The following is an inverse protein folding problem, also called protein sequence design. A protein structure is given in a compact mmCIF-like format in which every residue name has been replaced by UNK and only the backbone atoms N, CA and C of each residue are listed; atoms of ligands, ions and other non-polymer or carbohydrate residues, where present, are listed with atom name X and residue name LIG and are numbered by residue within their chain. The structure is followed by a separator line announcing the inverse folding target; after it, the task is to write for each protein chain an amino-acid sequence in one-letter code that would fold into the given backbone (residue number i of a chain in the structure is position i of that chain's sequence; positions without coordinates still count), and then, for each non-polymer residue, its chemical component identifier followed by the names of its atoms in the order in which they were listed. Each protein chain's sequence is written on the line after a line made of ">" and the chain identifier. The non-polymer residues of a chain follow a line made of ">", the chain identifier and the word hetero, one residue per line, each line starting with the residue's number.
data_IF_504268207887
#
_entry.id   IF_504268207887
#
_cell.length_a   1.000
_cell.length_b   1.000
_cell.length_c   1.000
_cell.angle_alpha   90.00
_cell.angle_beta   90.00
_cell.angle_gamma   90.00
#
_symmetry.space_group_name_H-M   'P 1'
#
loop_
_entity.id
_entity.type
_entity.pdbx_description
1 polymer ?
#
# COMPACT_ATOMS: atom_id res chain seq x y z
N UNK A 1 -33.00 -39.42 -7.07
CA UNK A 1 -31.61 -39.34 -7.80
C UNK A 1 -31.47 -38.09 -7.47
N UNK A 2 -30.77 -38.29 -5.99
CA UNK A 2 -31.22 -36.20 -5.09
C UNK A 2 -30.82 -35.21 -5.63
N UNK A 3 -30.81 -34.24 -5.17
CA UNK A 3 -30.55 -32.66 -5.27
C UNK A 3 -29.70 -32.60 -3.59
N UNK A 4 -29.50 -33.51 -2.66
CA UNK A 4 -28.27 -34.22 -2.24
C UNK A 4 -27.03 -33.98 -2.55
N UNK A 5 -27.00 -35.32 -4.20
CA UNK A 5 -26.14 -35.29 -4.69
C UNK A 5 -25.37 -34.19 -5.52
N UNK A 6 -26.54 -33.42 -5.89
CA UNK A 6 -25.90 -31.90 -6.50
C UNK A 6 -25.25 -31.02 -5.51
N UNK A 7 -25.93 -30.89 -4.22
CA UNK A 7 -24.96 -30.19 -2.93
C UNK A 7 -23.72 -30.92 -2.37
N UNK A 8 -23.62 -32.11 -2.46
CA UNK A 8 -22.29 -32.66 -2.11
C UNK A 8 -21.52 -32.57 -3.34
N UNK A 9 -21.65 -32.46 -4.17
CA UNK A 9 -20.55 -32.14 -5.63
C UNK A 9 -20.14 -30.97 -5.59
N UNK A 10 -21.03 -29.96 -5.02
CA UNK A 10 -20.80 -28.51 -4.87
C UNK A 10 -19.79 -28.41 -3.69
N UNK A 11 -19.97 -28.96 -2.58
CA UNK A 11 -19.24 -29.08 -1.39
C UNK A 11 -18.06 -29.16 -1.46
N UNK A 12 -17.66 -30.81 -2.47
CA UNK A 12 -16.70 -31.13 -2.79
C UNK A 12 -15.75 -30.91 -4.07
N UNK A 13 -16.15 -29.11 -4.62
CA UNK A 13 -15.63 -28.96 -6.02
C UNK A 13 -15.31 -27.58 -5.24
N UNK A 14 -15.69 -27.27 -3.83
CA UNK A 14 -15.75 -25.89 -3.21
C UNK A 14 -14.04 -26.27 -2.43
N UNK A 15 -14.54 -27.44 -1.66
CA UNK A 15 -13.60 -27.96 -0.85
C UNK A 15 -12.17 -28.61 -1.49
N UNK A 16 -12.11 -29.06 -2.84
CA UNK A 16 -11.15 -29.31 -4.21
C UNK A 16 -10.89 -28.45 -4.45
N UNK A 17 -11.05 -27.09 -4.72
CA UNK A 17 -10.66 -25.56 -5.13
C UNK A 17 -9.90 -25.31 -4.31
N UNK A 18 -11.05 -25.21 -2.99
CA UNK A 18 -10.07 -24.23 -1.85
C UNK A 18 -8.89 -25.22 -1.46
N UNK A 19 -8.67 -26.50 -1.09
CA UNK A 19 -7.63 -26.88 -1.01
C UNK A 19 -6.27 -27.05 -1.93
N UNK A 20 -7.16 -26.90 -3.66
CA UNK A 20 -5.63 -26.73 -4.49
C UNK A 20 -5.18 -25.45 -4.70
N UNK A 21 -5.89 -24.51 -4.19
CA UNK A 21 -5.40 -23.09 -3.90
C UNK A 21 -4.23 -22.95 -2.71
N UNK A 22 -5.67 -23.64 -1.92
CA UNK A 22 -4.27 -23.93 -0.58
C UNK A 22 -2.89 -24.82 -0.28
N UNK A 23 -2.98 -25.91 -1.03
CA UNK A 23 -2.05 -26.18 -1.36
C UNK A 23 -0.76 -25.66 -2.15
N UNK A 24 -1.07 -24.78 -3.22
CA UNK A 24 -0.22 -24.34 -3.96
C UNK A 24 -0.18 -22.94 -3.02
N UNK A 25 -0.57 -22.34 -2.36
CA UNK A 25 -0.52 -21.45 -1.49
C UNK A 25 0.67 -21.95 -0.33
N UNK A 26 0.64 -23.06 0.12
CA UNK A 26 1.50 -23.66 0.94
C UNK A 26 2.95 -24.17 0.40
N UNK A 27 2.64 -24.78 -0.84
CA UNK A 27 3.93 -25.07 -1.52
C UNK A 27 4.45 -24.03 -1.59
N UNK A 28 4.29 -22.81 -2.20
CA UNK A 28 4.58 -21.29 -2.30
C UNK A 28 4.93 -20.53 -0.97
N UNK A 29 4.79 -20.55 0.56
CA UNK A 29 5.11 -20.30 1.43
C UNK A 29 6.17 -21.25 1.49
N UNK A 30 6.44 -22.59 1.66
CA UNK A 30 7.35 -23.66 1.82
C UNK A 30 8.72 -23.26 0.92
N UNK A 31 7.94 -23.38 0.00
CA UNK A 31 9.18 -23.33 -1.09
C UNK A 31 9.76 -21.86 -1.90
N UNK A 32 9.03 -20.86 -0.90
CA UNK A 32 9.44 -19.58 -1.60
C UNK A 32 10.88 -19.19 -0.95
N UNK A 33 12.11 -19.48 -2.17
CA UNK A 33 13.24 -19.34 -2.05
C UNK A 33 13.58 -17.84 -3.06
N UNK A 34 14.19 -16.98 -2.82
CA UNK A 34 14.84 -15.36 -3.09
C UNK A 34 15.16 -16.42 -4.74
N UNK A 35 15.68 -17.32 -5.19
CA UNK A 35 16.20 -18.26 -5.76
C UNK A 35 15.13 -18.51 -6.67
N UNK A 36 13.88 -18.45 -6.21
CA UNK A 36 12.77 -19.14 -7.24
C UNK A 36 12.59 -17.64 -8.05
N UNK A 37 12.72 -16.10 -7.84
CA UNK A 37 12.59 -15.14 -8.13
C UNK A 37 13.85 -15.00 -9.05
N UNK A 38 15.19 -15.72 -9.06
CA UNK A 38 16.04 -15.22 -9.61
C UNK A 38 15.82 -16.08 -11.58
N UNK A 39 14.83 -17.26 -10.88
CA UNK A 39 14.69 -17.98 -12.27
C UNK A 39 13.15 -17.89 -13.33
N UNK A 40 12.78 -16.83 -12.79
CA UNK A 40 11.65 -16.42 -13.91
C UNK A 40 11.69 -15.75 -15.45
N UNK A 41 12.06 -16.17 -15.97
CA UNK A 41 11.41 -15.81 -17.46
C UNK A 41 10.36 -14.59 -17.45
N UNK A 42 11.04 -13.55 -17.41
CA UNK A 42 9.94 -12.49 -17.63
C UNK A 42 10.12 -11.81 -18.76
N UNK A 43 8.86 -11.94 -19.97
CA UNK A 43 9.19 -10.96 -21.07
C UNK A 43 8.45 -9.91 -21.13
N UNK A 44 9.10 -8.99 -22.00
CA UNK A 44 8.62 -7.50 -22.15
C UNK A 44 7.12 -7.54 -22.10
N UNK A 45 6.51 -8.48 -23.12
CA UNK A 45 4.81 -8.61 -23.62
C UNK A 45 4.30 -8.88 -21.95
N UNK A 46 5.00 -9.42 -20.76
CA UNK A 46 4.33 -10.07 -19.82
C UNK A 46 4.17 -8.80 -18.62
N UNK A 47 4.96 -7.87 -19.51
CA UNK A 47 5.54 -6.39 -18.04
C UNK A 47 4.15 -6.04 -18.67
N UNK A 48 4.14 -5.33 -20.44
CA UNK A 48 2.96 -4.67 -21.40
C UNK A 48 1.87 -5.27 -20.63
N UNK A 49 1.65 -6.34 -20.48
CA UNK A 49 0.17 -6.72 -20.19
C UNK A 49 -0.22 -6.80 -18.37
N UNK A 50 1.34 -6.76 -17.48
CA UNK A 50 0.63 -6.44 -16.42
C UNK A 50 1.03 -5.29 -16.25
N UNK A 51 1.78 -4.06 -16.78
CA UNK A 51 0.90 -2.57 -16.69
C UNK A 51 -0.28 -2.10 -17.20
N UNK A 52 -0.55 -2.48 -18.12
CA UNK A 52 -2.26 -2.78 -18.87
C UNK A 52 -3.19 -3.24 -17.84
N UNK A 53 -2.73 -4.43 -16.97
CA UNK A 53 -3.74 -4.84 -16.24
C UNK A 53 -3.96 -4.00 -15.05
N UNK A 54 -2.88 -3.19 -14.94
CA UNK A 54 -2.97 -2.46 -13.51
C UNK A 54 -3.39 -1.21 -13.82
N UNK A 55 -2.99 -0.42 -15.06
CA UNK A 55 -4.15 0.71 -15.20
C UNK A 55 -5.08 0.68 -15.17
N UNK A 56 -5.86 -0.55 -16.04
CA UNK A 56 -7.11 -0.65 -15.74
C UNK A 56 -7.41 -0.48 -14.31
N UNK A 57 -7.07 -1.47 -13.75
CA UNK A 57 -7.63 -1.79 -12.02
C UNK A 57 -7.39 -0.57 -11.31
N UNK A 58 -6.37 0.77 -11.82
CA UNK A 58 -6.80 2.09 -11.34
C UNK A 58 -7.97 2.38 -11.81
N UNK A 59 -8.22 2.53 -13.03
CA UNK A 59 -9.44 3.33 -14.01
C UNK A 59 -10.41 2.59 -13.91
N UNK A 60 -10.67 1.05 -13.01
CA UNK A 60 -11.67 0.57 -13.38
C UNK A 60 -11.75 0.21 -11.57
N UNK A 61 -13.08 0.95 -10.86
CA UNK A 61 -13.78 0.55 -9.90
C UNK A 61 -13.91 -0.93 -9.54
N UNK A 62 -13.36 -1.66 -10.79
CA UNK A 62 -13.82 -3.20 -10.90
C UNK A 62 -13.12 -4.07 -9.99
N UNK A 63 -12.85 -3.33 -8.64
CA UNK A 63 -13.06 -5.26 -7.63
C UNK A 63 -14.12 -6.22 -7.42
N UNK A 64 -15.04 -6.13 -8.06
CA UNK A 64 -16.12 -6.86 -7.79
C UNK A 64 -16.87 -7.85 -9.25
N UNK A 65 -16.32 -6.93 -10.31
CA UNK A 65 -16.72 -7.95 -11.60
C UNK A 65 -16.23 -7.48 -12.83
N UNK A 66 -15.64 -8.03 -13.47
CA UNK A 66 -14.76 -7.54 -14.88
C UNK A 66 -16.08 -7.71 -16.08
N UNK A 67 -17.00 -7.69 -15.91
CA UNK A 67 -18.50 -8.32 -17.25
C UNK A 67 -19.70 -6.99 -17.24
N UNK A 68 -19.31 -6.36 -16.25
CA UNK A 68 -20.69 -5.27 -16.11
C UNK A 68 -20.61 -3.91 -16.69
N UNK A 69 -21.66 -3.09 -16.64
CA UNK A 69 -21.74 -2.29 -17.16
C UNK A 69 -21.00 -1.11 -16.42
N UNK A 70 -20.13 0.27 -16.76
CA UNK A 70 -19.82 1.01 -15.35
C UNK A 70 -20.65 1.83 -14.72
N UNK A 71 -21.73 2.22 -15.45
CA UNK A 71 -22.64 3.16 -14.28
C UNK A 71 -22.93 1.81 -13.17
N UNK A 72 -23.15 0.54 -13.19
CA UNK A 72 -23.68 -0.53 -12.21
C UNK A 72 -22.53 -1.10 -11.26
N UNK A 73 -21.24 -0.91 -11.93
CA UNK A 73 -20.09 -1.15 -11.02
C UNK A 73 -19.88 0.49 -10.11
N UNK A 74 -19.80 1.35 -10.44
CA UNK A 74 -20.24 2.55 -9.55
C UNK A 74 -20.73 2.17 -7.81
N UNK A 75 -22.33 2.13 -8.53
CA UNK A 75 -23.37 2.08 -7.65
C UNK A 75 -23.34 0.78 -6.54
N UNK A 76 -22.73 -0.42 -7.40
CA UNK A 76 -22.19 -1.22 -6.42
C UNK A 76 -21.06 -0.77 -5.48
N UNK A 77 -20.07 -0.37 -6.13
CA UNK A 77 -19.22 0.25 -5.08
C UNK A 77 -19.62 1.09 -4.17
N UNK A 78 -19.99 2.36 -4.28
CA UNK A 78 -21.11 3.04 -3.27
C UNK A 78 -21.77 2.47 -2.25
N UNK A 79 -22.61 1.60 -2.99
CA UNK A 79 -23.26 1.10 -1.51
C UNK A 79 -22.42 0.25 -0.83
N UNK A 80 -21.45 -0.87 -1.60
CA UNK A 80 -20.67 -1.49 -0.30
C UNK A 80 -19.80 -0.49 0.87
N UNK A 81 -19.30 0.80 0.17
CA UNK A 81 -18.41 1.87 0.94
C UNK A 81 -19.33 2.35 1.85
N UNK A 82 -20.90 2.69 1.53
CA UNK A 82 -21.83 2.74 2.40
C UNK A 82 -22.38 1.79 3.64
N UNK A 83 -22.02 0.68 3.04
CA UNK A 83 -22.55 -0.36 4.60
C UNK A 83 -21.53 -0.45 5.03
N UNK A 84 -19.75 -0.29 4.56
CA UNK A 84 -19.05 -0.63 5.65
C UNK A 84 -18.95 0.92 6.62
N UNK A 85 -18.99 1.90 6.26
CA UNK A 85 -19.59 3.10 6.97
C UNK A 85 -20.05 2.78 7.90
N UNK A 86 -21.32 2.42 7.90
CA UNK A 86 -22.28 2.07 9.00
C UNK A 86 -21.78 1.29 9.39
N UNK A 87 -21.37 -0.36 9.01
CA UNK A 87 -20.79 -1.24 9.76
C UNK A 87 -19.67 -0.39 11.05
N UNK A 88 -18.80 0.58 10.74
CA UNK A 88 -17.52 0.77 11.52
C UNK A 88 -18.18 1.85 12.34
N UNK A 89 -18.98 2.37 12.02
CA UNK A 89 -19.99 3.20 13.31
C UNK A 89 -20.71 2.24 14.06
N UNK A 90 -21.02 0.64 13.30
CA UNK A 90 -21.55 0.25 14.42
C UNK A 90 -20.35 -0.48 15.08
N UNK A 91 -19.21 -0.59 15.20
CA UNK A 91 -18.32 -1.07 15.86
C UNK A 91 -17.61 0.07 16.85
N UNK A 92 -18.11 1.21 16.56
CA UNK A 92 -17.87 2.54 17.36
C UNK A 92 -18.97 2.40 18.72
N UNK A 93 -20.33 2.19 17.87
CA UNK A 93 -21.14 2.60 19.24
C UNK A 93 -21.38 0.93 20.25
N UNK A 94 -20.84 -0.12 19.06
CA UNK A 94 -20.37 -1.36 20.31
C UNK A 94 -19.24 -0.88 21.37
N UNK A 95 -18.40 -0.41 21.06
CA UNK A 95 -16.97 0.05 21.80
C UNK A 95 -17.45 0.91 22.96
N UNK A 96 -18.59 1.76 22.98
CA UNK A 96 -19.27 2.78 23.75
C UNK A 96 -20.23 2.31 24.94
N UNK A 97 -21.32 1.62 24.10
CA UNK A 97 -22.51 0.75 24.36
C UNK A 97 -21.96 -0.44 25.63
N UNK A 98 -22.95 -0.52 26.72
CA UNK A 98 -22.18 -1.60 27.90
C UNK A 98 -24.11 -2.46 28.03
N UNK A 99 -24.78 -2.06 27.37
CA UNK A 99 -26.11 -2.94 27.55
C UNK A 99 -25.89 -4.22 26.98
N UNK A 100 -25.44 -5.34 27.28
CA UNK A 100 -25.33 -6.50 27.15
C UNK A 100 -26.71 -7.43 26.11
N UNK A 101 -27.76 -6.62 26.31
CA UNK A 101 -28.88 -6.96 25.50
C UNK A 101 -28.52 -6.81 23.94
N UNK A 102 -28.28 -5.20 23.93
CA UNK A 102 -27.82 -4.34 22.56
C UNK A 102 -26.46 -4.87 21.94
N UNK A 103 -25.10 -5.40 23.15
CA UNK A 103 -24.52 -5.73 22.65
C UNK A 103 -24.39 -7.43 22.00
N UNK A 104 -25.20 -7.87 22.43
CA UNK A 104 -25.79 -9.69 22.01
C UNK A 104 -26.47 -9.19 20.80
N UNK A 105 -28.01 -8.85 20.31
CA UNK A 105 -28.02 -8.60 19.22
C UNK A 105 -27.51 -7.86 17.90
N UNK A 106 -26.71 -6.87 18.42
CA UNK A 106 -26.01 -6.40 17.17
C UNK A 106 -24.90 -6.96 17.00
N UNK A 107 -24.39 -8.34 16.81
CA UNK A 107 -23.30 -9.50 16.89
C UNK A 107 -22.24 -8.72 16.76
N UNK A 108 -21.88 -8.07 18.63
CA UNK A 108 -20.55 -8.34 19.01
C UNK A 108 -20.03 -9.61 19.16
N UNK A 109 -18.64 -9.53 18.18
CA UNK A 109 -17.70 -10.84 18.30
C UNK A 109 -16.72 -11.16 19.97
N UNK A 110 -17.13 -10.20 20.61
CA UNK A 110 -15.56 -9.95 21.70
C UNK A 110 -16.44 -9.84 23.00
N UNK A 111 -17.89 -10.29 23.22
CA UNK A 111 -18.42 -9.85 23.92
C UNK A 111 -18.31 -10.97 25.71
N UNK A 112 -17.48 -12.38 25.90
CA UNK A 112 -16.79 -12.41 26.56
C UNK A 112 -15.29 -11.87 27.25
N UNK A 113 -14.80 -11.17 26.19
CA UNK A 113 -13.39 -10.67 26.56
C UNK A 113 -13.66 -9.56 27.34
N UNK A 114 -12.64 -9.09 28.26
CA UNK A 114 -12.70 -7.73 29.21
C UNK A 114 -12.29 -6.88 28.64
N UNK A 115 -11.23 -7.14 27.31
CA UNK A 115 -10.87 -5.95 26.34
C UNK A 115 -11.86 -5.62 24.88
N UNK A 116 -13.06 -6.34 25.39
CA UNK A 116 -14.16 -6.08 23.88
C UNK A 116 -14.49 -4.69 23.38
N UNK A 117 -14.61 -3.61 24.45
CA UNK A 117 -14.32 -2.32 23.91
C UNK A 117 -13.38 -1.61 22.87
N UNK A 118 -12.13 -2.10 23.44
CA UNK A 118 -10.92 -1.41 22.85
C UNK A 118 -11.30 -2.33 21.60
N UNK A 119 -10.69 -4.17 21.58
CA UNK A 119 -11.29 -4.74 20.46
C UNK A 119 -11.90 -4.21 19.21
N UNK A 120 -13.26 -3.83 19.47
CA UNK A 120 -14.52 -3.28 18.88
C UNK A 120 -13.88 -1.76 17.93
N UNK A 121 -12.96 -1.11 18.74
CA UNK A 121 -12.87 0.09 18.25
C UNK A 121 -11.61 -0.07 17.57
N UNK A 122 -10.54 -1.07 17.74
CA UNK A 122 -9.77 -1.13 16.95
C UNK A 122 -10.50 -1.73 15.23
N UNK A 123 -11.23 -2.47 15.53
CA UNK A 123 -11.83 -3.06 14.02
C UNK A 123 -12.83 -1.69 13.52
N UNK A 124 -12.93 -0.53 14.08
CA UNK A 124 -13.72 0.40 13.89
C UNK A 124 -12.56 1.00 13.04
N UNK A 125 -11.85 1.34 13.35
CA UNK A 125 -10.16 2.21 12.89
C UNK A 125 -9.77 1.14 11.58
N UNK A 126 -9.73 -0.47 11.52
CA UNK A 126 -9.64 -1.07 10.76
C UNK A 126 -10.61 -1.07 9.55
N UNK A 127 -11.38 -0.76 9.40
CA UNK A 127 -12.89 -0.43 8.24
C UNK A 127 -12.56 1.03 7.87
N UNK A 128 -12.37 1.86 8.26
CA UNK A 128 -12.51 3.04 7.82
C UNK A 128 -11.28 3.48 7.04
N UNK A 129 -10.18 3.20 7.78
CA UNK A 129 -8.74 3.23 6.87
C UNK A 129 -9.18 2.99 5.44
N UNK A 130 -9.85 1.17 5.23
CA UNK A 130 -10.13 0.92 3.68
C UNK A 130 -11.03 2.20 2.83
N UNK A 131 -11.83 2.19 4.14
CA UNK A 131 -12.93 3.21 3.15
C UNK A 131 -12.21 4.48 2.72
N UNK A 132 -11.65 5.16 3.43
CA UNK A 132 -10.13 6.47 3.28
C UNK A 132 -9.85 6.13 1.74
N UNK A 133 -8.98 4.80 1.59
CA UNK A 133 -8.81 4.65 0.26
C UNK A 133 -9.92 4.82 -0.90
N UNK A 134 -10.89 3.88 -0.38
CA UNK A 134 -11.93 3.66 -1.16
C UNK A 134 -12.43 5.19 -1.74
N UNK A 135 -12.89 5.81 -1.05
CA UNK A 135 -13.12 7.48 -1.09
C UNK A 135 -12.25 7.87 -1.81
N UNK A 136 -10.79 8.08 -1.39
CA UNK A 136 -9.58 8.54 -2.45
C UNK A 136 -9.75 7.77 -4.49
N UNK A 137 -10.04 6.77 -4.08
CA UNK A 137 -9.79 6.37 -5.36
C UNK A 137 -10.98 6.43 -6.17
N UNK A 138 -12.31 6.53 -5.67
CA UNK A 138 -13.63 7.31 -6.32
C UNK A 138 -13.31 9.13 -6.61
N UNK A 139 -12.70 9.76 -5.65
CA UNK A 139 -12.88 11.32 -5.86
C UNK A 139 -11.52 11.42 -7.06
N UNK A 140 -10.28 10.37 -7.26
CA UNK A 140 -9.23 10.58 -7.73
C UNK A 140 -9.91 10.76 -8.98
N UNK A 141 -11.38 9.49 -9.91
CA UNK A 141 -11.29 9.26 -11.10
C UNK A 141 -12.29 10.51 -11.49
N UNK A 142 -13.34 10.81 -10.71
CA UNK A 142 -14.02 11.73 -10.92
C UNK A 142 -13.72 13.11 -10.94
N UNK A 143 -12.44 13.38 -10.96
CA UNK A 143 -11.72 14.45 -11.10
C UNK A 143 -10.96 14.34 -12.57
N UNK A 144 -11.01 13.34 -12.98
CA UNK A 144 -10.53 13.33 -14.57
C UNK A 144 -8.96 13.57 -14.97
N UNK A 145 -8.20 13.36 -13.21
CA UNK A 145 -6.63 13.60 -13.36
C UNK A 145 -5.74 12.22 -13.73
N UNK A 146 -4.86 12.77 -14.73
CA UNK A 146 -3.53 11.36 -14.89
C UNK A 146 -3.43 10.41 -13.74
N UNK A 147 -3.69 8.98 -13.79
CA UNK A 147 -3.28 7.98 -13.55
C UNK A 147 -1.79 8.61 -12.57
N UNK A 148 -1.72 7.69 -11.32
CA UNK A 148 -0.04 8.03 -11.03
C UNK A 148 0.89 7.10 -11.42
N UNK A 149 -0.19 5.47 -11.99
CA UNK A 149 0.37 5.26 -13.19
C UNK A 149 0.92 5.37 -14.12
N UNK A 150 0.70 6.36 -14.70
CA UNK A 150 1.07 7.42 -15.71
C UNK A 150 2.93 7.63 -16.05
N UNK A 151 3.32 7.59 -14.50
CA UNK A 151 4.97 6.83 -14.54
C UNK A 151 5.46 6.11 -15.28
N UNK A 152 4.60 5.13 -16.01
CA UNK A 152 4.89 4.27 -16.68
C UNK A 152 5.03 4.22 -18.25
N UNK A 153 4.10 5.18 -18.71
CA UNK A 153 3.77 5.55 -19.87
C UNK A 153 5.14 5.82 -20.73
N UNK A 154 5.88 6.41 -20.15
CA UNK A 154 7.67 6.53 -21.38
C UNK A 154 8.16 5.21 -21.04
N UNK A 155 8.05 4.30 -19.72
CA UNK A 155 8.63 3.35 -19.99
C UNK A 155 7.66 1.84 -20.62
N UNK A 156 6.55 2.05 -20.78
CA UNK A 156 6.04 1.57 -21.58
C UNK A 156 6.11 1.87 -23.41
N UNK A 157 6.16 2.88 -23.81
CA UNK A 157 6.37 3.93 -24.80
C UNK A 157 7.93 3.05 -25.34
N UNK A 158 9.05 3.05 -24.42
CA UNK A 158 10.38 2.33 -24.74
C UNK A 158 10.26 0.71 -25.11
N UNK A 159 9.23 0.33 -23.92
CA UNK A 159 9.19 -1.01 -24.09
C UNK A 159 8.32 -1.93 -25.72
N UNK A 160 7.72 -0.91 -26.44
CA UNK A 160 7.20 -0.78 -27.52
C UNK A 160 8.30 -0.25 -28.94
N UNK A 161 8.88 0.52 -28.71
CA UNK A 161 9.68 1.12 -29.58
C UNK A 161 11.19 1.24 -29.57
N UNK A 162 11.74 0.80 -30.04
CA UNK A 162 13.08 0.51 -29.34
C UNK A 162 13.98 2.11 -29.78
N UNK A 163 13.32 2.65 -30.67
CA UNK A 163 14.19 4.06 -31.39
C UNK A 163 13.61 5.32 -30.96
N UNK A 164 13.30 5.56 -29.69
CA UNK A 164 12.81 6.92 -29.25
C UNK A 164 14.31 7.58 -28.79
N UNK A 165 14.20 8.74 -29.34
CA UNK A 165 15.18 10.15 -29.10
C UNK A 165 15.46 10.41 -27.81
N UNK A 166 14.53 9.45 -26.40
CA UNK A 166 15.14 9.71 -25.14
C UNK A 166 14.19 8.55 -24.39
N UNK A 167 15.05 7.86 -24.29
CA UNK A 167 14.25 6.27 -23.17
C UNK A 167 15.27 6.08 -22.24
N UNK A 168 14.47 5.72 -21.34
CA UNK A 168 14.59 5.43 -19.90
C UNK A 168 15.47 3.83 -20.04
N UNK A 169 16.50 3.79 -20.04
CA UNK A 169 17.47 2.26 -19.74
C UNK A 169 17.32 2.21 -18.53
N UNK A 170 16.97 1.02 -18.10
CA UNK A 170 17.48 0.68 -16.44
C UNK A 170 18.42 -0.01 -16.66
N UNK A 171 19.37 0.54 -16.03
CA UNK A 171 20.90 -0.15 -15.28
C UNK A 171 20.60 -1.73 -15.09
N UNK A 172 19.28 -1.98 -14.49
CA UNK A 172 18.74 -3.47 -14.42
C UNK A 172 17.53 -3.96 -15.02
N UNK A 173 17.53 -3.64 -16.01
CA UNK A 173 16.01 -3.92 -16.88
C UNK A 173 15.64 -5.09 -16.54
N UNK A 174 16.34 -6.54 -16.52
CA UNK A 174 15.90 -7.91 -16.45
C UNK A 174 15.38 -7.99 -15.13
N UNK A 175 16.41 -7.30 -13.93
CA UNK A 175 16.32 -7.80 -12.35
C UNK A 175 14.67 -6.86 -11.92
N UNK A 176 14.43 -5.62 -12.42
CA UNK A 176 13.60 -4.62 -12.21
C UNK A 176 11.99 -5.63 -13.09
N UNK A 177 12.01 -5.89 -14.53
CA UNK A 177 10.94 -6.76 -14.95
C UNK A 177 10.74 -7.63 -14.12
N UNK A 178 11.30 -8.40 -13.69
CA UNK A 178 11.46 -10.02 -12.46
C UNK A 178 10.78 -9.53 -11.12
N UNK A 179 11.45 -7.84 -10.44
CA UNK A 179 10.78 -7.51 -8.69
C UNK A 179 9.37 -7.13 -8.86
N UNK A 180 8.90 -6.46 -10.46
CA UNK A 180 7.93 -5.66 -10.92
C UNK A 180 6.60 -6.45 -11.08
N UNK A 181 6.92 -7.49 -11.92
CA UNK A 181 5.69 -8.63 -12.67
C UNK A 181 5.22 -9.19 -11.29
N UNK A 182 6.45 -9.66 -10.33
CA UNK A 182 6.40 -10.79 -9.30
C UNK A 182 5.97 -9.66 -8.13
N UNK A 183 6.09 -8.69 -7.89
CA UNK A 183 5.32 -7.63 -6.49
C UNK A 183 4.11 -7.44 -7.20
N UNK A 184 3.68 -6.91 -8.64
CA UNK A 184 2.19 -6.25 -9.11
C UNK A 184 1.36 -7.48 -9.08
N UNK A 185 1.75 -8.62 -9.56
CA UNK A 185 0.94 -9.44 -9.72
C UNK A 185 0.90 -10.68 -8.90
N UNK A 186 1.97 -11.39 -8.53
CA UNK A 186 1.79 -12.25 -7.52
C UNK A 186 1.76 -12.04 -6.03
N UNK A 187 2.59 -11.01 -5.66
CA UNK A 187 2.97 -10.64 -4.23
C UNK A 187 1.17 -10.39 -3.84
N UNK A 188 0.73 -9.30 -4.79
CA UNK A 188 -0.63 -8.83 -4.45
C UNK A 188 -1.49 -10.08 -4.07
N UNK A 189 -1.94 -10.65 -5.13
CA UNK A 189 -2.64 -11.72 -4.79
C UNK A 189 -2.75 -12.89 -3.92
N UNK A 190 -1.43 -12.92 -3.45
CA UNK A 190 -1.08 -13.87 -2.29
C UNK A 190 -1.46 -12.95 -0.50
N UNK A 191 -0.63 -12.16 -0.81
CA UNK A 191 -1.03 -10.94 0.20
C UNK A 191 -2.06 -10.92 0.29
N UNK A 192 -3.16 -10.22 0.04
CA UNK A 192 -4.49 -9.88 -0.29
C UNK A 192 -5.72 -11.46 0.39
N UNK A 193 -5.21 -12.78 -0.46
CA UNK A 193 -5.76 -13.47 0.51
C UNK A 193 -5.37 -13.98 1.49
N UNK A 194 -3.79 -13.80 1.73
CA UNK A 194 -3.71 -14.19 3.66
C UNK A 194 -3.90 -13.74 4.18
N UNK A 195 -4.31 -11.99 4.13
CA UNK A 195 -5.13 -11.19 5.21
C UNK A 195 -6.15 -11.42 5.09
N UNK A 196 -7.21 -11.82 4.06
CA UNK A 196 -8.53 -12.59 4.49
C UNK A 196 -8.53 -13.58 5.13
N UNK A 197 -7.95 -14.58 5.01
CA UNK A 197 -7.81 -15.78 5.52
C UNK A 197 -7.87 -15.58 6.91
N UNK A 198 -6.25 -14.46 7.35
CA UNK A 198 -6.00 -14.45 8.84
C UNK A 198 -7.18 -13.46 9.49
N UNK A 199 -7.70 -12.93 8.89
CA UNK A 199 -8.88 -12.07 9.66
C UNK A 199 -10.12 -13.11 9.70
N UNK A 200 -10.22 -14.17 8.67
CA UNK A 200 -11.52 -14.72 9.02
C UNK A 200 -11.14 -15.67 10.17
N UNK A 201 -10.36 -16.48 10.15
CA UNK A 201 -9.62 -17.10 11.42
C UNK A 201 -9.78 -16.79 12.44
N UNK A 202 -9.38 -15.85 12.38
CA UNK A 202 -9.38 -14.45 13.83
C UNK A 202 -10.64 -14.41 14.64
N UNK A 203 -11.72 -14.65 13.55
CA UNK A 203 -12.75 -13.51 13.95
C UNK A 203 -13.93 -15.21 13.80
N UNK A 204 -13.61 -16.16 13.59
CA UNK A 204 -13.96 -17.62 13.59
C UNK A 204 -13.89 -18.17 15.23
N UNK A 205 -12.35 -18.17 15.36
CA UNK A 205 -12.08 -18.84 16.49
C UNK A 205 -12.38 -17.89 17.76
N UNK A 206 -12.56 -16.45 17.84
CA UNK A 206 -13.36 -15.84 18.57
C UNK A 206 -14.88 -16.16 18.71
N UNK A 207 -15.64 -16.62 17.54
CA UNK A 207 -16.92 -17.04 17.98
C UNK A 207 -17.34 -18.31 18.48
N UNK A 208 -16.11 -19.35 18.08
CA UNK A 208 -16.07 -20.42 18.75
C UNK A 208 -16.00 -20.50 20.12
N UNK A 209 -15.28 -19.81 20.66
CA UNK A 209 -15.05 -19.68 21.90
C UNK A 209 -15.57 -19.14 23.24
N UNK A 210 -16.97 -17.97 22.19
CA UNK A 210 -17.52 -17.22 22.93
C UNK A 210 -19.34 -17.38 22.98
N UNK A 211 -19.33 -18.31 22.52
CA UNK A 211 -20.99 -19.02 21.95
C UNK A 211 -21.05 -20.15 22.16
N UNK A 212 -21.65 -20.90 22.92
CA UNK A 212 -21.71 -22.02 23.64
C UNK A 212 -23.26 -22.69 23.23
N UNK A 213 -23.69 -22.04 22.54
CA UNK A 213 -25.37 -22.22 21.99
C UNK A 213 -25.23 -22.20 20.83
N UNK A 214 -26.37 -23.43 19.88
CA UNK A 214 -26.24 -23.34 18.54
C UNK A 214 -26.71 -22.30 17.85
N UNK A 215 -27.89 -21.86 18.82
CA UNK A 215 -28.93 -20.63 18.10
C UNK A 215 -28.25 -19.04 17.74
N UNK A 216 -26.95 -19.13 18.96
CA UNK A 216 -26.00 -17.37 18.86
C UNK A 216 -25.03 -17.75 18.15
N UNK A 217 -24.50 -18.98 17.82
CA UNK A 217 -23.28 -19.37 17.46
C UNK A 217 -23.64 -19.04 15.35
N UNK A 218 -24.89 -19.80 15.05
CA UNK A 218 -25.82 -18.71 14.01
C UNK A 218 -26.04 -17.34 13.82
N UNK A 219 -26.52 -17.39 14.44
CA UNK A 219 -26.13 -15.41 14.40
C UNK A 219 -25.29 -14.99 14.22
N UNK A 220 -23.71 -15.49 14.78
CA UNK A 220 -22.47 -14.65 15.11
C UNK A 220 -22.05 -15.10 13.42
N UNK A 221 -22.22 -16.60 13.05
CA UNK A 221 -21.95 -16.93 11.64
C UNK A 221 -22.49 -15.88 10.87
N UNK A 222 -23.66 -15.45 10.69
CA UNK A 222 -24.29 -14.64 9.90
C UNK A 222 -23.47 -13.00 9.79
N UNK A 223 -23.74 -12.50 10.96
CA UNK A 223 -22.85 -11.28 11.29
C UNK A 223 -21.01 -11.61 10.66
N UNK A 224 -20.59 -12.29 10.82
CA UNK A 224 -18.96 -12.55 10.14
C UNK A 224 -19.12 -12.40 8.48
N UNK A 225 -20.37 -13.31 7.70
CA UNK A 225 -20.17 -13.59 6.47
C UNK A 225 -20.63 -12.20 5.98
N UNK A 226 -21.28 -11.60 6.63
CA UNK A 226 -22.07 -9.85 6.21
C UNK A 226 -20.31 -8.78 6.24
N UNK A 227 -20.01 -9.39 7.54
CA UNK A 227 -18.40 -8.28 7.59
C UNK A 227 -17.59 -9.03 6.29
N UNK A 228 -17.46 -10.28 6.56
CA UNK A 228 -16.21 -10.19 4.76
C UNK A 228 -16.86 -9.67 3.61
N UNK A 229 -18.30 -10.37 3.20
CA UNK A 229 -18.36 -9.43 2.01
C UNK A 229 -18.70 -8.21 1.55
N UNK A 230 -18.68 -7.56 2.60
CA UNK A 230 -18.76 -5.94 2.72
C UNK A 230 -17.61 -5.47 2.72
N UNK A 231 -16.58 -5.92 3.79
CA UNK A 231 -15.06 -5.69 4.21
C UNK A 231 -13.97 -5.98 2.72
N UNK A 232 -14.04 -6.91 2.87
CA UNK A 232 -13.06 -7.77 1.65
C UNK A 232 -13.02 -6.85 0.83
N UNK A 233 -13.92 -6.48 -0.54
CA UNK A 233 -13.53 -5.42 -1.67
C UNK A 233 -12.91 -4.26 -1.17
N UNK A 234 -13.53 -3.69 -0.05
CA UNK A 234 -12.46 -2.50 0.45
C UNK A 234 -10.75 -2.81 0.87
N UNK A 235 -10.85 -3.71 1.48
CA UNK A 235 -9.37 -4.47 1.91
C UNK A 235 -8.18 -4.30 0.31
N UNK A 236 -8.85 -5.36 -0.15
CA UNK A 236 -8.64 -5.48 -1.36
C UNK A 236 -8.05 -4.09 -2.41
N UNK A 237 -8.88 -3.18 -1.87
CA UNK A 237 -8.58 -1.62 -2.68
C UNK A 237 -7.24 -0.82 -1.96
N UNK A 238 -7.34 -1.02 -0.47
CA UNK A 238 -6.59 -0.37 0.19
C UNK A 238 -5.46 -1.37 -0.18
N UNK A 239 -5.04 -2.71 0.04
CA UNK A 239 -3.68 -3.44 -0.32
C UNK A 239 -3.05 -3.15 -1.26
N UNK A 240 -4.32 -2.88 -2.39
CA UNK A 240 -3.31 -2.46 -3.76
C UNK A 240 -2.99 -1.27 -3.85
N UNK A 241 -3.37 -0.01 -3.40
CA UNK A 241 -2.57 1.08 -3.46
C UNK A 241 -1.69 0.94 -2.56
N UNK A 242 -1.53 0.13 -1.32
CA UNK A 242 0.24 0.26 -0.64
C UNK A 242 0.88 -0.41 -1.83
N UNK A 243 0.45 -1.64 -2.39
CA UNK A 243 1.51 -2.26 -3.16
C UNK A 243 2.26 -1.63 -4.30
N UNK A 244 1.00 -0.46 -5.42
CA UNK A 244 1.39 0.46 -6.21
C UNK A 244 2.64 1.50 -5.68
N UNK A 245 2.38 1.70 -4.55
CA UNK A 245 2.99 2.41 -3.98
C UNK A 245 4.49 2.28 -3.89
N UNK A 246 4.31 1.07 -3.06
CA UNK A 246 5.86 -0.07 -3.28
C UNK A 246 6.31 0.27 -4.72
N UNK A 247 5.85 0.19 -6.05
CA UNK A 247 6.34 -0.42 -7.04
C UNK A 247 6.84 1.21 -7.48
N UNK A 248 6.02 2.02 -7.80
CA UNK A 248 5.90 3.07 -8.06
C UNK A 248 7.81 3.70 -7.28
N UNK A 249 8.28 3.51 -6.35
CA UNK A 249 9.05 4.16 -4.91
C UNK A 249 9.81 2.97 -5.59
N UNK A 250 10.08 1.47 -5.84
CA UNK A 250 10.97 0.85 -6.61
C UNK A 250 11.22 1.24 -7.97
N UNK A 251 10.22 2.06 -9.00
CA UNK A 251 10.74 2.09 -10.43
C UNK A 251 11.31 3.77 -10.26
N UNK A 252 11.47 4.52 -9.71
CA UNK A 252 11.60 5.55 -9.22
C UNK A 252 13.01 5.18 -8.71
N UNK A 253 13.70 5.03 -7.80
CA UNK A 253 14.40 4.30 -7.68
C UNK A 253 15.45 3.64 -8.06
N UNK A 254 14.80 3.06 -9.71
CA UNK A 254 15.57 2.16 -10.64
C UNK A 254 16.23 3.35 -11.73
N UNK A 255 15.32 4.22 -11.99
CA UNK A 255 15.58 5.41 -12.74
C UNK A 255 16.37 6.41 -12.26
N UNK A 256 16.60 6.72 -10.89
CA UNK A 256 17.29 7.58 -10.40
C UNK A 256 18.79 7.07 -10.61
N UNK A 257 18.80 5.55 -10.13
CA UNK A 257 20.04 4.84 -10.63
C UNK A 257 20.70 5.29 -12.19
N UNK A 258 19.65 5.02 -13.22
CA UNK A 258 19.93 5.12 -14.07
C UNK A 258 20.59 6.28 -14.80
N UNK A 259 19.68 7.33 -14.31
CA UNK A 259 20.36 8.72 -14.47
C UNK A 259 21.65 8.61 -13.63
N UNK A 260 21.62 8.45 -12.47
CA UNK A 260 23.15 8.98 -11.66
C UNK A 260 24.16 7.91 -12.46
N UNK A 261 23.98 7.03 -13.20
CA UNK A 261 24.92 6.29 -13.72
C UNK A 261 25.03 6.99 -15.36
N UNK A 262 24.31 7.35 -15.96
CA UNK A 262 24.24 8.60 -17.21
C UNK A 262 24.93 10.00 -16.78
N UNK A 263 24.70 10.59 -15.84
CA UNK A 263 25.54 11.43 -15.41
C UNK A 263 26.79 11.03 -15.01
N UNK A 264 27.22 10.47 -14.12
CA UNK A 264 28.52 9.51 -13.94
C UNK A 264 29.19 9.70 -15.48
N UNK A 265 28.65 9.18 -15.85
CA UNK A 265 29.51 8.99 -17.66
C UNK A 265 29.54 10.23 -18.45
N UNK A 266 28.61 11.35 -18.23
CA UNK A 266 29.16 12.64 -18.74
C UNK A 266 30.25 13.24 -17.92
N UNK A 267 29.93 13.27 -16.61
CA UNK A 267 31.30 13.88 -15.85
C UNK A 267 32.55 13.06 -16.00
N UNK A 268 32.76 11.86 -17.07
CA UNK A 268 33.71 10.59 -16.93
C UNK A 268 34.82 11.70 -18.46
N UNK A 269 33.60 11.36 -19.37
CA UNK A 269 34.01 11.67 -21.05
C UNK A 269 35.10 13.04 -21.07
N UNK A 270 34.25 13.67 -20.79
CA UNK A 270 35.24 15.25 -20.61
C UNK A 270 34.21 16.30 -21.68
N UNK A 271 34.37 15.67 -22.71
CA UNK A 271 33.74 15.71 -23.75
C UNK A 271 32.30 15.20 -24.24
N UNK A 272 31.17 15.36 -23.96
CA UNK A 272 29.90 15.13 -24.37
C UNK A 272 29.21 15.97 -25.33
N UNK A 273 28.22 15.26 -26.04
CA UNK A 273 28.22 16.07 -26.98
C UNK A 273 26.49 17.11 -26.33
N UNK A 274 26.58 18.08 -26.98
CA UNK A 274 25.25 18.93 -26.64
C UNK A 274 23.56 18.01 -26.27
N UNK A 275 23.75 17.04 -27.08
CA UNK A 275 22.59 16.26 -27.31
C UNK A 275 22.54 15.58 -26.41
N UNK A 276 23.32 14.70 -25.79
CA UNK A 276 23.44 13.92 -24.70
C UNK A 276 23.25 14.41 -22.87
N UNK A 277 23.37 15.84 -22.96
CA UNK A 277 23.31 16.66 -21.51
C UNK A 277 21.82 16.90 -21.67
N UNK A 278 21.65 17.36 -22.95
CA UNK A 278 20.02 18.29 -23.22
C UNK A 278 18.87 16.36 -23.04
N UNK A 279 19.78 15.35 -23.55
CA UNK A 279 18.75 14.26 -23.00
C UNK A 279 19.02 14.13 -21.91
N UNK A 280 19.79 14.23 -20.97
CA UNK A 280 20.16 13.84 -19.53
C UNK A 280 19.05 15.19 -18.99
N UNK A 281 19.09 15.83 -18.69
CA UNK A 281 18.48 16.99 -18.53
C UNK A 281 16.59 16.86 -18.59
N UNK A 282 16.23 16.36 -19.63
CA UNK A 282 14.87 16.16 -20.12
C UNK A 282 14.42 15.44 -19.23
N UNK A 283 15.28 13.90 -19.04
CA UNK A 283 14.86 12.68 -18.56
C UNK A 283 14.61 12.86 -16.46
N UNK A 284 15.67 13.84 -16.53
CA UNK A 284 15.82 14.44 -14.79
C UNK A 284 14.29 15.11 -14.70
N UNK A 285 14.27 15.87 -15.48
CA UNK A 285 13.04 17.07 -15.91
C UNK A 285 11.83 16.36 -15.61
N UNK A 286 11.38 15.44 -15.98
CA UNK A 286 10.27 14.12 -16.53
C UNK A 286 9.99 13.34 -15.16
N UNK A 287 11.42 12.99 -14.26
CA UNK A 287 11.31 12.37 -13.25
C UNK A 287 11.24 13.40 -12.44
N UNK A 288 11.45 14.60 -11.87
CA UNK A 288 10.80 15.05 -11.28
C UNK A 288 9.11 15.70 -10.98
N UNK A 289 8.90 15.86 -12.53
CA UNK A 289 7.37 16.26 -12.65
C UNK A 289 6.34 15.19 -12.46
N UNK A 290 6.85 13.59 -12.58
CA UNK A 290 6.44 12.51 -12.00
C UNK A 290 6.43 13.01 -10.64
N UNK A 291 7.27 12.69 -9.88
CA UNK A 291 6.73 12.70 -8.16
C UNK A 291 6.46 13.95 -7.71
N UNK A 292 6.75 15.06 -8.37
CA UNK A 292 5.40 16.13 -7.71
C UNK A 292 3.85 16.32 -8.25
N UNK A 293 3.65 15.61 -9.35
CA UNK A 293 2.55 14.83 -9.80
C UNK A 293 1.70 13.58 -8.58
N UNK A 294 2.69 12.52 -8.49
CA UNK A 294 2.47 11.41 -7.36
C UNK A 294 2.18 12.40 -6.22
N UNK A 295 3.03 12.92 -5.68
CA UNK A 295 2.70 13.64 -4.28
C UNK A 295 1.66 14.30 -4.57
N UNK A 296 1.55 15.38 -5.62
CA UNK A 296 0.10 16.05 -5.30
C UNK A 296 -1.17 15.34 -5.60
N UNK A 297 -1.37 14.16 -6.14
CA UNK A 297 -2.08 13.30 -6.21
C UNK A 297 -2.48 12.47 -4.37
N UNK A 298 -1.46 11.92 -4.15
CA UNK A 298 -1.41 11.58 -2.73
C UNK A 298 -1.28 11.71 -1.28
N UNK A 299 -1.31 12.92 -1.71
CA UNK A 299 -1.29 13.86 -0.33
C UNK A 299 -2.27 13.65 0.50
N UNK A 300 -3.35 13.60 0.49
CA UNK A 300 -4.63 13.94 0.98
C UNK A 300 -4.52 12.10 1.66
N UNK A 301 -4.56 11.27 0.83
CA UNK A 301 -4.61 9.77 1.69
C UNK A 301 -3.35 9.83 2.18
N UNK A 302 -2.35 10.36 2.18
CA UNK A 302 -1.27 9.87 3.12
C UNK A 302 -1.38 10.61 4.57
N UNK A 303 -1.68 12.22 4.20
CA UNK A 303 -2.11 12.39 5.74
C UNK A 303 -3.27 11.69 6.53
N UNK A 304 -3.89 11.26 5.58
CA UNK A 304 -5.51 10.36 6.55
C UNK A 304 -4.73 9.34 7.15
N UNK A 305 -3.60 8.49 6.02
CA UNK A 305 -2.88 7.23 6.67
C UNK A 305 -2.46 7.68 7.87
N UNK A 306 -1.29 8.65 8.15
CA UNK A 306 -0.37 9.05 8.50
C UNK A 306 -1.15 9.51 10.13
N UNK A 307 -2.38 10.39 10.20
CA UNK A 307 -3.15 10.52 11.41
C UNK A 307 -3.79 9.66 11.87
N UNK A 308 -3.96 8.83 11.26
CA UNK A 308 -4.56 7.56 12.06
C UNK A 308 -3.86 6.61 12.31
N UNK A 309 -2.62 6.98 11.61
CA UNK A 309 -1.30 5.77 11.82
C UNK A 309 -1.04 5.92 13.28
N UNK A 310 -0.62 7.43 13.23
CA UNK A 310 0.09 7.77 14.08
C UNK A 310 -0.44 7.61 15.88
N UNK A 311 -2.05 7.67 15.95
CA UNK A 311 -3.03 7.12 16.83
C UNK A 311 -2.82 5.77 16.97
N UNK A 312 -2.42 4.95 15.99
CA UNK A 312 -2.63 3.46 16.21
C UNK A 312 -1.17 3.13 17.03
N UNK A 313 -0.09 4.24 16.32
CA UNK A 313 0.98 3.68 17.13
C UNK A 313 0.94 4.17 18.68
N UNK A 314 0.38 5.01 18.94
CA UNK A 314 0.38 5.24 20.64
C UNK A 314 -0.75 4.43 21.10
N UNK A 315 -1.74 3.74 20.35
CA UNK A 315 -2.62 2.73 20.74
C UNK A 315 -1.34 0.96 20.84
N UNK A 316 -0.57 1.57 20.32
CA UNK A 316 0.39 0.21 19.98
C UNK A 316 0.97 0.18 21.40
N UNK A 317 1.91 1.22 21.58
CA UNK A 317 2.86 1.77 22.92
C UNK A 317 1.73 1.15 23.92
N UNK A 318 0.64 1.55 24.36
CA UNK A 318 -0.60 1.27 25.53
C UNK A 318 -0.58 -0.07 25.57
N UNK A 319 -0.71 -0.65 24.72
CA UNK A 319 -1.21 -2.39 24.86
C UNK A 319 0.37 -2.87 25.19
N UNK A 320 1.70 -3.01 24.52
CA UNK A 320 2.90 -3.50 25.27
C UNK A 320 3.42 -3.27 26.45
N UNK A 321 2.72 -2.04 26.93
CA UNK A 321 3.44 -1.21 28.20
C UNK A 321 2.15 -1.69 29.31
N UNK A 322 0.60 -1.64 28.88
CA UNK A 322 -0.35 -1.73 30.30
C UNK A 322 -1.04 -2.88 29.86
N UNK A 323 -1.12 -4.09 29.10
CA UNK A 323 -2.01 -5.09 28.78
C UNK A 323 -0.92 -6.03 29.20
N UNK A 324 -1.99 -6.77 30.87
CA UNK A 324 -1.23 -8.20 30.69
C UNK A 324 -2.48 -9.47 29.87
N UNK A 325 -2.65 -9.13 28.60
CA UNK A 325 -3.43 -9.86 28.33
C UNK A 325 -3.45 -11.30 28.68
N UNK A 326 -4.70 -11.88 29.17
CA UNK A 326 -4.96 -13.23 29.91
C UNK A 326 -5.23 -14.60 28.07
N UNK A 327 -5.84 -13.64 27.48
CA UNK A 327 -6.68 -14.56 26.16
C UNK A 327 -5.50 -14.19 24.79
N UNK A 328 -5.21 -15.66 25.34
CA UNK A 328 -4.47 -15.88 23.91
C UNK A 328 -5.05 -15.59 22.12
N UNK A 329 -6.57 -15.77 22.13
CA UNK A 329 -6.71 -15.47 20.88
C UNK A 329 -6.90 -13.74 20.63
N UNK A 330 -7.09 -12.83 21.80
CA UNK A 330 -6.89 -11.47 21.97
C UNK A 330 -5.60 -10.87 21.72
N UNK A 331 -4.62 -12.19 21.90
CA UNK A 331 -3.64 -11.88 21.59
C UNK A 331 -3.21 -11.07 20.16
N UNK A 332 -2.82 -12.75 19.53
CA UNK A 332 -3.36 -13.13 18.15
C UNK A 332 -3.84 -11.87 16.94
N UNK A 333 -4.64 -11.46 17.57
CA UNK A 333 -5.30 -10.67 17.01
C UNK A 333 -4.90 -9.32 16.92
N UNK A 334 -4.52 -8.32 17.92
CA UNK A 334 -3.71 -7.48 18.38
C UNK A 334 -2.29 -7.83 17.69
N UNK A 335 -1.69 -9.12 17.80
CA UNK A 335 -0.36 -8.81 17.14
C UNK A 335 -0.44 -8.52 15.60
N UNK A 336 -1.27 -9.60 15.19
CA UNK A 336 -2.09 -9.21 13.52
C UNK A 336 -2.18 -7.52 13.06
N UNK A 337 -3.13 -7.22 13.61
CA UNK A 337 -3.38 -6.02 13.18
C UNK A 337 -2.33 -5.09 13.38
N UNK A 338 -1.79 -4.90 14.80
CA UNK A 338 -0.55 -4.00 14.84
C UNK A 338 0.63 -4.22 13.72
N UNK A 339 0.81 -5.95 13.49
CA UNK A 339 1.78 -5.84 12.41
C UNK A 339 1.47 -5.29 11.01
N UNK A 340 0.14 -5.47 11.35
CA UNK A 340 -0.16 -5.13 9.20
C UNK A 340 0.11 -3.40 9.62
N UNK A 341 -0.37 -3.11 10.31
CA UNK A 341 -0.41 -1.34 10.65
C UNK A 341 1.18 -1.19 10.36
N UNK A 342 1.93 -1.74 11.02
CA UNK A 342 3.42 -1.40 11.32
C UNK A 342 4.05 -1.68 10.07
N UNK A 343 3.52 -2.81 9.16
CA UNK A 343 4.02 -2.66 7.96
C UNK A 343 3.82 -1.73 7.17
N UNK A 344 2.46 -1.35 7.01
CA UNK A 344 1.83 -0.05 6.36
C UNK A 344 2.71 1.29 6.88
N UNK A 345 3.01 1.49 7.44
CA UNK A 345 3.65 3.11 7.98
C UNK A 345 5.06 2.77 7.42
N UNK A 346 6.04 1.95 8.36
CA UNK A 346 7.52 1.45 8.23
C UNK A 346 7.76 0.96 6.80
N UNK A 347 6.87 0.53 5.89
CA UNK A 347 7.64 -0.66 4.86
C UNK A 347 7.31 0.55 3.70
N UNK A 348 6.36 1.34 3.22
CA UNK A 348 6.11 2.79 2.91
C UNK A 348 7.19 4.14 3.28
N UNK A 349 7.63 4.19 4.43
CA UNK A 349 8.18 5.13 5.02
C UNK A 349 10.06 4.52 4.33
N UNK A 350 10.50 3.54 3.81
CA UNK A 350 11.85 2.91 3.93
C UNK A 350 11.98 3.44 2.65
N UNK A 351 10.89 2.24 1.45
CA UNK A 351 10.84 2.87 0.22
C UNK A 351 10.96 4.42 -0.03
N UNK A 352 10.14 5.29 0.38
CA UNK A 352 10.13 6.35 0.55
C UNK A 352 11.44 7.30 0.44
N UNK A 353 11.79 6.82 1.52
CA UNK A 353 13.39 7.40 2.52
C UNK A 353 14.65 6.93 1.29
N UNK A 354 14.26 5.86 0.93
CA UNK A 354 14.67 5.66 -0.38
C UNK A 354 15.09 5.89 -1.25
N UNK A 355 14.48 6.38 -1.96
CA UNK A 355 13.96 7.71 -3.22
C UNK A 355 14.55 8.88 -2.91
N UNK A 356 14.70 9.65 -1.70
CA UNK A 356 15.54 10.29 -1.49
C UNK A 356 16.94 10.69 -1.00
N UNK A 357 16.94 8.98 -0.49
CA UNK A 357 18.77 9.22 -0.27
C UNK A 357 19.39 9.02 -1.90
N UNK A 358 18.67 8.85 -3.31
CA UNK A 358 19.16 8.01 -4.19
C UNK A 358 19.48 9.53 -4.77
N UNK A 359 18.43 10.11 -5.16
CA UNK A 359 18.10 11.16 -5.07
C UNK A 359 19.16 12.17 -4.64
N UNK A 360 19.46 12.56 -3.59
CA UNK A 360 20.76 13.30 -3.73
C UNK A 360 21.97 12.72 -3.77
N UNK A 361 22.46 11.49 -4.34
CA UNK A 361 23.60 10.88 -5.04
C UNK A 361 23.29 11.52 -6.37
N UNK A 362 22.10 11.36 -6.81
CA UNK A 362 21.69 12.18 -7.99
C UNK A 362 22.23 13.68 -8.13
N UNK A 363 21.56 14.37 -7.09
CA UNK A 363 22.04 16.06 -6.90
C UNK A 363 24.03 16.15 -6.90
N UNK A 364 24.57 15.55 -5.95
CA UNK A 364 25.71 15.62 -5.93
C UNK A 364 26.30 14.99 -7.18
N UNK A 365 25.81 13.86 -7.82
CA UNK A 365 26.57 13.99 -9.47
C UNK A 365 26.18 14.76 -10.32
N UNK A 366 24.81 15.49 -10.75
CA UNK A 366 24.74 16.66 -11.43
C UNK A 366 25.36 18.02 -10.67
N UNK A 367 25.67 18.02 -9.83
CA UNK A 367 26.40 19.28 -9.04
C UNK A 367 28.32 19.28 -9.98
N UNK A 368 28.98 17.71 -10.26
CA UNK A 368 30.09 17.39 -10.31
C UNK A 368 30.08 18.10 -12.17
N UNK A 369 28.80 17.48 -12.73
CA UNK A 369 28.66 17.87 -14.39
C UNK A 369 29.72 18.97 -14.90
N UNK A 370 31.13 18.85 -15.77
CA UNK A 370 31.41 20.05 -16.18
C UNK A 370 30.51 20.94 -16.94
N UNK A 371 30.49 22.22 -17.20
CA UNK A 371 29.76 22.75 -17.96
C UNK A 371 30.27 23.02 -19.06
N UNK A 372 32.09 22.77 -19.07
CA UNK A 372 32.41 22.69 -20.20
C UNK A 372 32.83 21.95 -21.10
N UNK A 373 32.11 21.73 -22.12
CA UNK A 373 32.23 20.91 -23.11
C UNK A 373 33.56 20.50 -24.01
N UNK A 374 34.52 20.97 -23.44
CA UNK A 374 36.10 21.14 -24.47
C UNK A 374 35.90 21.60 -25.80
N UNK A 375 34.78 22.35 -26.08
CA UNK A 375 34.92 22.74 -27.50
C UNK A 375 34.11 24.47 -27.95
N UNK A 376 33.79 24.54 -26.76
CA UNK A 376 32.94 25.55 -26.39
C UNK A 376 31.76 26.06 -24.87
N UNK A 377 32.04 26.86 -24.32
CA UNK A 377 31.15 26.95 -23.31
C UNK A 377 29.53 27.06 -23.44
N UNK A 378 29.43 25.88 -23.09
CA UNK A 378 27.48 25.75 -23.72
C UNK A 378 26.70 26.37 -22.53
N UNK A 379 26.36 27.49 -23.07
CA UNK A 379 25.21 28.42 -21.92
C UNK A 379 23.74 27.63 -21.54
N UNK A 380 23.55 26.78 -22.50
CA UNK A 380 21.71 26.15 -22.56
C UNK A 380 22.10 25.09 -21.47
N UNK A 381 23.28 24.14 -21.55
CA UNK A 381 23.36 23.53 -20.62
C UNK A 381 24.02 23.88 -19.30
N UNK A 382 24.63 24.60 -19.14
CA UNK A 382 25.06 25.63 -18.00
C UNK A 382 23.34 25.75 -17.24
N UNK A 383 22.66 26.68 -18.06
CA UNK A 383 21.14 27.02 -17.45
C UNK A 383 20.43 26.03 -16.92
N UNK A 384 20.57 24.62 -17.96
CA UNK A 384 19.53 23.50 -17.13
C UNK A 384 20.12 22.88 -16.21
N UNK A 385 21.63 22.84 -15.71
CA UNK A 385 22.09 22.50 -14.83
C UNK A 385 21.84 23.42 -13.37
N UNK A 386 21.48 24.75 -14.06
CA UNK A 386 21.34 25.63 -12.61
C UNK A 386 20.10 25.52 -12.21
N UNK A 387 19.14 24.87 -13.50
CA UNK A 387 17.34 24.81 -12.83
C UNK A 387 17.38 23.68 -12.27
N UNK A 388 17.93 22.46 -12.71
CA UNK A 388 18.03 21.27 -12.04
C UNK A 388 18.31 21.09 -10.56
N UNK A 389 19.66 22.02 -10.14
CA UNK A 389 20.07 21.90 -8.85
C UNK A 389 19.22 22.89 -8.13
N UNK A 390 18.83 23.92 -8.76
CA UNK A 390 17.78 25.19 -8.15
C UNK A 390 16.33 24.17 -7.68
N UNK A 391 16.17 23.57 -8.59
CA UNK A 391 14.73 22.44 -8.22
C UNK A 391 14.99 21.59 -7.46
N UNK A 392 15.96 20.60 -7.38
CA UNK A 392 16.62 19.66 -6.00
C UNK A 392 16.45 20.38 -4.86
N UNK A 393 16.91 21.79 -4.58
CA UNK A 393 17.64 22.58 -3.60
C UNK A 393 16.61 23.41 -2.95
N UNK A 394 15.15 23.39 -3.76
CA UNK A 394 14.00 24.14 -3.78
C UNK A 394 13.08 23.42 -2.93
N UNK A 395 12.97 22.40 -3.62
CA UNK A 395 12.05 20.88 -3.12
C UNK A 395 13.01 19.11 -2.99
N UNK A 396 13.17 19.09 -1.99
CA UNK A 396 14.26 18.05 -1.64
C UNK A 396 12.87 16.71 -2.51
N UNK A 397 13.51 15.75 -3.29
CA UNK A 397 13.25 14.98 -4.34
C UNK A 397 12.94 13.63 -3.68
N UNK A 398 11.45 13.67 -3.55
CA UNK A 398 10.94 12.34 -2.95
C UNK A 398 9.72 12.36 -2.70
N UNK A 399 8.75 11.57 -1.42
CA UNK A 399 7.87 11.53 -1.47
C UNK A 399 7.50 12.20 0.57
N UNK A 400 6.28 12.68 0.11
CA UNK A 400 5.63 14.23 0.96
C UNK A 400 4.51 13.77 1.68
N UNK A 401 3.96 13.86 2.83
CA UNK A 401 2.78 13.84 3.63
C UNK A 401 2.33 15.14 3.40
N UNK A 402 1.22 15.23 2.76
CA UNK A 402 0.22 16.12 2.59
C UNK A 402 0.95 17.45 1.83
N UNK A 403 1.78 17.21 1.06
CA UNK A 403 3.16 18.08 0.66
C UNK A 403 3.87 18.94 1.03
N UNK A 404 3.76 18.56 2.40
CA UNK A 404 4.30 19.31 3.62
C UNK A 404 5.76 19.36 4.06
N UNK A 405 5.47 17.30 4.86
CA UNK A 405 6.14 16.85 5.35
C UNK A 405 7.45 15.96 4.16
N UNK A 406 8.36 15.99 4.52
CA UNK A 406 9.20 14.97 3.96
C UNK A 406 9.68 13.97 4.27
N UNK A 407 9.39 12.56 3.79
CA UNK A 407 9.30 11.55 4.86
C UNK A 407 10.83 10.74 4.32
N UNK A 408 11.38 11.19 5.39
CA UNK A 408 12.80 10.41 5.65
C UNK A 408 12.79 9.32 6.90
N UNK A 409 14.05 9.03 6.86
CA UNK A 409 14.76 7.87 8.40
C UNK A 409 14.94 8.96 9.44
N UNK A 410 14.43 10.56 9.71
CA UNK A 410 14.97 10.96 10.42
C UNK A 410 13.39 11.22 10.88
N UNK A 411 12.09 11.94 9.91
CA UNK A 411 10.80 11.76 10.40
C UNK A 411 10.68 10.49 11.02
N UNK A 412 10.69 9.49 10.29
CA UNK A 412 10.21 8.16 10.80
C UNK A 412 10.73 8.23 12.51
N UNK A 413 11.90 8.10 12.82
CA UNK A 413 12.40 8.28 14.09
C UNK A 413 11.52 9.53 15.26
N UNK A 414 11.32 10.63 14.44
CA UNK A 414 10.53 11.58 15.13
C UNK A 414 9.35 10.94 15.60
N UNK A 415 8.66 10.72 14.33
CA UNK A 415 7.08 9.94 14.54
C UNK A 415 7.14 8.93 15.88
N UNK A 416 7.99 7.83 15.75
CA UNK A 416 8.04 6.89 16.85
C UNK A 416 8.32 7.60 18.17
N UNK A 417 9.36 8.36 18.17
CA UNK A 417 9.15 9.03 19.02
C UNK A 417 8.54 9.86 19.82
N UNK A 418 7.83 10.80 19.52
CA UNK A 418 6.37 11.51 19.36
C UNK A 418 5.35 10.84 19.97
N UNK A 419 5.01 9.86 19.31
CA UNK A 419 3.96 8.73 19.67
C UNK A 419 4.07 7.85 21.25
N UNK A 420 5.60 7.48 21.18
CA UNK A 420 6.16 7.13 22.76
C UNK A 420 6.01 8.38 23.33
N UNK A 421 6.29 9.42 23.29
CA UNK A 421 6.25 10.59 24.02
C UNK A 421 4.94 11.16 24.57
N UNK A 422 3.78 11.26 23.76
CA UNK A 422 2.81 11.13 23.99
C UNK A 422 1.65 10.24 24.66
N UNK A 423 2.35 8.94 24.42
CA UNK A 423 2.00 7.62 25.74
C UNK A 423 2.34 7.85 26.94
N UNK A 424 3.73 8.63 26.79
CA UNK A 424 4.08 8.22 28.10
C UNK A 424 3.31 9.84 29.35
N UNK A 425 3.14 10.65 28.53
CA UNK A 425 2.38 11.85 28.88
C UNK A 425 1.11 11.40 29.37
N UNK A 426 0.66 10.75 28.28
CA UNK A 426 -0.87 10.39 28.84
C UNK A 426 -1.04 9.51 30.31
N UNK A 427 -0.08 8.17 29.94
CA UNK A 427 0.19 7.34 31.36
C UNK A 427 0.14 8.30 32.55
N UNK A 428 1.12 9.31 32.72
CA UNK A 428 1.33 10.58 33.77
C UNK A 428 -0.02 11.04 33.64
N UNK A 429 -0.68 11.51 33.19
CA UNK A 429 -1.85 12.13 33.82
C UNK A 429 -2.98 11.67 34.25
N UNK A 430 -2.80 9.84 33.46
CA UNK A 430 -4.00 9.08 34.54
C UNK A 430 -3.91 8.98 35.70
N UNK A 431 -2.72 8.73 35.98
CA UNK A 431 -1.66 8.34 37.24
C UNK A 431 -2.25 8.87 37.99
N UNK A 432 -1.42 10.83 37.64
CA UNK A 432 -1.59 11.42 38.28
C UNK A 432 -3.52 11.90 38.95
N UNK A 433 -4.21 11.52 38.19
CA UNK A 433 -6.14 11.06 38.51
C UNK A 433 -6.48 10.34 39.60
N UNK A 434 -5.71 9.31 39.57
CA UNK A 434 -5.60 8.10 40.71
C UNK A 434 -5.04 8.29 41.98
N UNK A 435 -3.94 8.98 41.77
CA UNK A 435 -3.39 9.77 43.57
C UNK A 435 -4.44 10.50 43.86
#
# INVERSE_FOLDING_TARGET
>A
MSKICKLLLNKLFLGHWCNSKMHRIQRFCFTFSIKSITNLNVTKNDLLSAIDDLECFEQSTRILDRRKSFKYFQSQSLLILILNIIQAFHFLFLSITDNQTIIFYSGDFFVSSSERKVLNYIVHCGIIMPCMVKIYLLHHRQSYRKSFLNIFDEYKSCLQESNKKFSFSLKNEKLFRKSYYYLSIKLYKYFSIGVNIGFWLLHLTNIIYNYSTLQRFILQMIHVIMLLVTYCPLLFSALWLLLMMAVVSFFTCNVIDSLKAECDELVSVGNYTCHHAESFFYKQSLLSNWIDCVNAQVAWIFTTIYLYGAFHNILIFFYVTQFTFDNLDVKLFLIFCNSLILIVIYGNNYAWTLIGQKASLLHRSIYRLSIDTGKSFNLKVALKKLQALERLAARKMGIYIGNYIYVDNYYTLLLTLECGSLYFLFCTNINRKNQ
#
